data_IF_138154746427
#
_entry.id   IF_138154746427
#
_cell.length_a   1.000
_cell.length_b   1.000
_cell.length_c   1.000
_cell.angle_alpha   90.00
_cell.angle_beta   90.00
_cell.angle_gamma   90.00
#
_symmetry.space_group_name_H-M   'P 1'
#
loop_
_entity.id
_entity.type
_entity.pdbx_description
1 polymer ?
#
# COMPACT_ATOMS: atom_id res chain seq x y z
N UNK A 1 16.67 -33.64 1.22
CA UNK A 1 17.37 -32.84 2.55
C UNK A 1 17.56 -31.46 2.06
N UNK A 2 16.70 -30.46 2.57
CA UNK A 2 16.92 -29.33 2.09
C UNK A 2 17.33 -28.02 2.92
N UNK A 3 18.96 -28.11 2.33
CA UNK A 3 19.91 -27.19 2.79
C UNK A 3 19.69 -26.01 3.84
N UNK A 4 20.22 -25.24 4.47
CA UNK A 4 19.51 -23.93 4.73
C UNK A 4 19.57 -22.64 4.01
N UNK A 5 18.60 -22.32 3.34
CA UNK A 5 18.28 -21.22 2.52
C UNK A 5 19.02 -20.06 2.76
N UNK A 6 20.40 -19.67 2.56
CA UNK A 6 21.29 -18.85 2.50
C UNK A 6 21.01 -17.68 2.14
N UNK A 7 19.54 -16.72 2.70
CA UNK A 7 19.32 -15.65 1.96
C UNK A 7 19.76 -14.52 2.56
N UNK A 8 20.05 -13.96 1.89
CA UNK A 8 20.68 -12.24 2.69
C UNK A 8 19.25 -11.70 3.26
N UNK A 9 19.93 -10.97 4.22
CA UNK A 9 18.72 -10.12 4.63
C UNK A 9 17.76 -9.63 3.43
N UNK A 10 16.50 -9.34 4.19
CA UNK A 10 15.72 -8.78 2.57
C UNK A 10 15.59 -6.90 3.19
N UNK A 11 16.34 -7.02 4.42
CA UNK A 11 16.25 -5.04 4.73
C UNK A 11 17.45 -4.72 4.34
N UNK A 12 19.09 -4.95 4.53
CA UNK A 12 20.24 -4.42 4.62
C UNK A 12 21.35 -4.85 3.51
N UNK A 13 20.83 -6.47 2.96
CA UNK A 13 21.15 -7.12 2.03
C UNK A 13 22.46 -7.73 2.04
N UNK A 14 23.29 -7.24 3.16
CA UNK A 14 24.93 -7.24 3.67
C UNK A 14 24.92 -8.35 4.32
N UNK A 15 23.90 -8.86 5.24
CA UNK A 15 24.45 -10.40 6.35
C UNK A 15 23.52 -11.64 5.97
N UNK A 16 23.95 -12.63 5.31
CA UNK A 16 23.54 -14.33 5.31
C UNK A 16 22.48 -14.86 6.69
N UNK A 17 21.34 -15.08 6.45
CA UNK A 17 20.18 -15.12 7.53
C UNK A 17 20.50 -16.79 7.73
N UNK A 18 20.88 -16.87 9.12
CA UNK A 18 20.90 -18.64 9.38
C UNK A 18 19.62 -19.24 9.96
N UNK A 19 19.33 -20.32 9.07
CA UNK A 19 18.33 -21.05 9.88
C UNK A 19 17.01 -20.74 9.62
N UNK A 20 15.82 -20.24 10.65
CA UNK A 20 14.70 -19.37 10.84
C UNK A 20 14.46 -17.84 11.17
N UNK A 21 15.90 -17.90 10.81
CA UNK A 21 16.11 -15.88 10.70
C UNK A 21 15.38 -15.45 9.57
N UNK A 22 14.70 -14.47 9.99
CA UNK A 22 13.61 -13.79 8.85
C UNK A 22 14.56 -12.21 8.48
N UNK A 23 15.19 -11.78 9.27
CA UNK A 23 16.34 -10.00 9.46
C UNK A 23 17.34 -10.74 10.14
N UNK A 24 18.43 -10.30 9.87
CA UNK A 24 19.82 -10.33 10.51
C UNK A 24 20.14 -9.86 11.83
N UNK A 25 18.82 -9.03 12.39
CA UNK A 25 19.08 -8.25 14.03
C UNK A 25 18.25 -7.22 14.00
N UNK A 26 18.03 -6.52 15.00
CA UNK A 26 16.77 -6.14 15.76
C UNK A 26 16.78 -4.69 14.95
N UNK A 27 17.87 -3.57 14.50
CA UNK A 27 17.58 -2.56 13.64
C UNK A 27 16.92 -2.89 11.93
N UNK A 28 17.40 -3.87 11.94
CA UNK A 28 16.49 -4.79 10.47
C UNK A 28 15.17 -5.20 10.86
N UNK A 29 14.85 -5.68 12.21
CA UNK A 29 13.74 -5.99 11.99
C UNK A 29 13.05 -4.83 12.36
N UNK A 30 13.30 -3.62 12.94
CA UNK A 30 12.34 -2.68 13.20
C UNK A 30 12.11 -1.65 11.84
N UNK A 31 12.97 -1.73 10.88
CA UNK A 31 12.91 -1.61 9.41
C UNK A 31 11.87 -1.95 8.73
N UNK A 32 12.30 -3.31 8.91
CA UNK A 32 11.29 -4.42 8.24
C UNK A 32 9.48 -4.12 8.92
N UNK A 33 9.95 -3.95 10.07
CA UNK A 33 8.44 -3.55 10.60
C UNK A 33 7.30 -2.10 10.11
N UNK A 34 8.83 -1.38 9.90
CA UNK A 34 8.36 0.46 9.36
C UNK A 34 7.86 0.00 7.79
N UNK A 35 8.61 -0.69 6.70
CA UNK A 35 8.36 -1.46 5.66
C UNK A 35 6.82 -1.77 5.41
N UNK A 36 6.69 -2.49 6.74
CA UNK A 36 5.41 -3.22 6.19
C UNK A 36 4.12 -2.08 6.94
N UNK A 37 4.42 -1.63 7.72
CA UNK A 37 3.21 -0.20 7.81
C UNK A 37 2.86 0.42 6.81
N UNK A 38 4.00 1.13 6.34
CA UNK A 38 4.15 1.47 4.90
C UNK A 38 3.19 0.81 3.81
N UNK A 39 3.81 0.08 3.65
CA UNK A 39 3.02 -0.76 2.27
C UNK A 39 1.28 -0.83 2.61
N UNK A 40 1.53 -1.30 3.82
CA UNK A 40 -0.24 -1.65 4.21
C UNK A 40 -1.01 -0.11 4.31
N UNK A 41 -0.40 0.94 4.49
CA UNK A 41 -0.94 2.25 4.00
C UNK A 41 -1.53 2.40 3.19
N UNK A 42 0.14 2.16 2.39
CA UNK A 42 -0.03 2.39 0.77
C UNK A 42 -0.91 1.84 -0.31
N UNK A 43 -1.37 0.70 0.45
CA UNK A 43 -2.32 -0.52 -0.47
C UNK A 43 -3.84 0.00 0.58
N UNK A 44 -4.13 0.76 1.45
CA UNK A 44 -5.16 1.43 2.13
C UNK A 44 -5.34 2.04 1.04
N UNK A 45 -4.66 3.45 1.23
CA UNK A 45 -4.99 4.92 0.26
C UNK A 45 -4.94 4.46 -1.36
N UNK A 46 -4.86 3.56 -1.79
CA UNK A 46 -4.74 3.38 -3.31
C UNK A 46 -6.61 2.60 -3.38
N UNK A 47 -6.72 2.05 -2.35
CA UNK A 47 -8.25 1.81 -2.85
C UNK A 47 -9.04 2.85 -2.10
N UNK A 48 -8.85 4.07 -1.19
CA UNK A 48 -9.25 4.54 -1.13
C UNK A 48 -9.44 5.89 -2.30
N UNK A 49 -8.50 6.47 -2.51
CA UNK A 49 -8.63 6.93 -3.64
C UNK A 49 -9.18 6.37 -4.91
N UNK A 50 -9.41 5.22 -5.10
CA UNK A 50 -10.46 4.40 -6.50
C UNK A 50 -11.98 4.97 -5.79
N UNK A 51 -12.09 4.90 -4.57
CA UNK A 51 -13.87 5.29 -3.98
C UNK A 51 -13.81 6.69 -4.39
N UNK A 52 -12.97 7.21 -3.40
CA UNK A 52 -13.11 9.11 -3.96
C UNK A 52 -13.56 9.44 -4.93
N UNK A 53 -12.50 8.68 -6.00
CA UNK A 53 -12.78 8.88 -7.98
C UNK A 53 -13.89 8.66 -8.28
N UNK A 54 -14.56 7.28 -7.52
CA UNK A 54 -15.82 6.93 -8.21
C UNK A 54 -16.97 7.56 -7.31
N UNK A 55 -17.06 8.18 -6.14
CA UNK A 55 -17.58 9.42 -5.49
C UNK A 55 -17.50 11.01 -6.62
N UNK A 56 -16.40 11.19 -6.74
CA UNK A 56 -16.80 12.63 -7.58
C UNK A 56 -17.37 12.92 -8.75
N UNK A 57 -17.49 11.25 -9.47
CA UNK A 57 -18.11 11.27 -10.64
C UNK A 57 -19.24 11.37 -10.96
N UNK A 58 -20.15 10.37 -9.25
CA UNK A 58 -21.01 11.06 -8.89
C UNK A 58 -22.09 11.98 -8.79
N UNK A 59 -21.23 12.66 -7.97
CA UNK A 59 -21.28 13.91 -7.53
C UNK A 59 -21.24 15.25 -9.03
N UNK A 60 -19.84 14.78 -10.10
CA UNK A 60 -20.03 15.52 -11.08
C UNK A 60 -21.15 15.30 -11.95
N UNK A 61 -21.61 14.29 -12.10
CA UNK A 61 -23.06 14.04 -12.50
C UNK A 61 -24.38 14.43 -11.84
N UNK A 62 -24.35 14.38 -10.62
CA UNK A 62 -25.66 15.14 -9.66
C UNK A 62 -25.31 16.45 -10.27
N UNK A 63 -24.78 17.31 -9.86
CA UNK A 63 -24.24 19.20 -10.69
C UNK A 63 -24.66 19.11 -11.97
N UNK A 64 -24.58 17.88 -12.58
CA UNK A 64 -24.57 18.76 -14.42
C UNK A 64 -26.40 18.25 -14.06
N UNK A 65 -27.04 17.32 -13.42
CA UNK A 65 -28.44 17.38 -13.27
C UNK A 65 -28.67 18.79 -13.09
N UNK A 66 -28.40 19.18 -12.12
CA UNK A 66 -29.16 20.55 -11.03
C UNK A 66 -28.36 21.96 -12.11
N UNK A 67 -27.85 21.34 -13.37
CA UNK A 67 -27.36 22.63 -14.06
C UNK A 67 -28.19 22.71 -14.96
N UNK A 68 -29.34 21.79 -15.61
CA UNK A 68 -30.31 21.47 -16.83
C UNK A 68 -31.77 22.61 -15.76
N UNK A 69 -31.32 23.24 -17.31
CA UNK A 69 -32.12 24.63 -17.08
C UNK A 69 -33.51 24.84 -16.65
N UNK A 70 -33.63 25.95 -15.54
CA UNK A 70 -34.78 26.92 -15.58
C UNK A 70 -35.34 27.82 -16.80
N UNK A 71 -34.77 27.14 -18.21
CA UNK A 71 -35.06 28.00 -19.39
C UNK A 71 -35.66 27.23 -20.62
N UNK A 72 -36.64 26.52 -19.99
CA UNK A 72 -37.58 26.04 -20.86
C UNK A 72 -39.08 26.31 -20.24
N UNK A 73 -39.36 27.77 -21.54
CA UNK A 73 -40.68 27.86 -21.10
C UNK A 73 -41.31 28.81 -20.47
#
# INVERSE_FOLDING_TARGET
MSGPSDRLCPVCQRVRLLGRQTVCGGVCRIERSRQRKAQAQAERDSKVRLYLKAARVDVEAALGLLEEPENRH
#
